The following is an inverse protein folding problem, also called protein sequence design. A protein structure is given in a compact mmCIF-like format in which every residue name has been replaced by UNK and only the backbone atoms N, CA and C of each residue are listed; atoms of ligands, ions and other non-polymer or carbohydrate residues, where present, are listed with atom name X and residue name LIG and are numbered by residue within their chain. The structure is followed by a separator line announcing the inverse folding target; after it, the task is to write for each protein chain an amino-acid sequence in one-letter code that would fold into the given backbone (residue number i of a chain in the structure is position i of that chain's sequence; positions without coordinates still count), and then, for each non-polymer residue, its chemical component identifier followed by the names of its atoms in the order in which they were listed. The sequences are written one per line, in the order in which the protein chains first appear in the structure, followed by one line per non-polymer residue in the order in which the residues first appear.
data_IF_898091098058
#
_entry.id   IF_898091098058
#
_cell.length_a   1.000
_cell.length_b   1.000
_cell.length_c   1.000
_cell.angle_alpha   90.00
_cell.angle_beta   90.00
_cell.angle_gamma   90.00
#
_symmetry.space_group_name_H-M   'P 1'
#
loop_
_entity.id
_entity.type
_entity.pdbx_description
1 polymer ?
#
# COMPACT_ATOMS: atom_id res chain seq x y z
N UNK A 1 -13.50 5.92 -35.58
CA UNK A 1 -13.16 5.83 -34.43
C UNK A 1 -13.03 4.69 -33.23
N UNK A 2 -11.71 4.30 -33.12
CA UNK A 2 -11.35 3.01 -32.21
C UNK A 2 -12.08 2.68 -31.04
N UNK A 3 -12.25 1.08 -31.74
CA UNK A 3 -13.30 0.88 -30.10
C UNK A 3 -12.99 0.71 -28.62
N UNK A 4 -11.59 0.46 -28.61
CA UNK A 4 -10.81 0.60 -27.31
C UNK A 4 -10.85 1.88 -26.47
N UNK A 5 -10.81 2.66 -27.39
CA UNK A 5 -10.90 4.19 -27.11
C UNK A 5 -12.47 4.40 -26.53
N UNK A 6 -13.45 4.13 -27.34
CA UNK A 6 -14.84 4.60 -27.03
C UNK A 6 -14.96 3.92 -25.84
N UNK A 7 -14.49 2.56 -25.42
CA UNK A 7 -14.89 1.56 -24.60
C UNK A 7 -14.41 2.55 -23.15
N UNK A 8 -12.99 3.00 -22.95
CA UNK A 8 -12.36 3.58 -22.17
C UNK A 8 -13.24 5.07 -21.82
N UNK A 9 -13.41 6.13 -23.36
CA UNK A 9 -14.27 7.04 -22.39
C UNK A 9 -15.58 6.45 -21.76
N UNK A 10 -16.58 5.88 -22.67
CA UNK A 10 -17.72 5.38 -21.83
C UNK A 10 -17.22 4.54 -20.70
N UNK A 11 -16.50 4.30 -20.15
CA UNK A 11 -16.05 4.01 -18.35
C UNK A 11 -15.01 5.12 -17.96
N UNK A 12 -15.21 6.11 -18.43
CA UNK A 12 -14.44 7.36 -17.68
C UNK A 12 -15.35 7.54 -16.85
N UNK A 13 -14.66 8.17 -15.66
CA UNK A 13 -15.43 9.39 -15.02
C UNK A 13 -16.35 10.28 -15.28
N UNK A 14 -15.48 10.82 -16.31
CA UNK A 14 -16.63 12.11 -17.06
C UNK A 14 -17.80 11.81 -17.08
N UNK A 15 -17.57 10.45 -18.31
CA UNK A 15 -18.87 9.69 -18.95
C UNK A 15 -19.83 9.25 -17.68
N UNK A 16 -19.30 8.65 -16.86
CA UNK A 16 -19.99 7.75 -15.78
C UNK A 16 -20.93 8.95 -14.67
N UNK A 17 -20.46 10.15 -14.55
CA UNK A 17 -20.61 11.47 -13.89
C UNK A 17 -21.95 12.03 -15.04
N UNK A 18 -21.55 12.40 -15.78
CA UNK A 18 -23.02 12.95 -16.98
C UNK A 18 -23.88 12.00 -16.99
N UNK A 19 -23.97 10.92 -17.28
CA UNK A 19 -24.81 9.33 -17.38
C UNK A 19 -25.53 9.57 -16.17
N UNK A 20 -24.98 10.08 -14.64
CA UNK A 20 -25.74 9.55 -13.66
C UNK A 20 -26.70 10.86 -13.38
N UNK A 21 -25.94 12.09 -13.55
CA UNK A 21 -26.75 13.73 -13.38
C UNK A 21 -27.98 13.58 -14.45
N UNK A 22 -27.84 12.91 -15.60
CA UNK A 22 -28.69 13.14 -16.91
C UNK A 22 -30.05 11.69 -16.53
N UNK A 23 -29.99 10.83 -15.20
CA UNK A 23 -30.52 9.48 -14.86
C UNK A 23 -31.86 10.29 -14.38
N UNK A 24 -32.53 10.03 -14.78
CA UNK A 24 -34.18 9.78 -14.23
C UNK A 24 -34.37 9.40 -13.33
N UNK A 25 -33.81 8.20 -12.37
CA UNK A 25 -34.01 7.32 -11.45
C UNK A 25 -33.39 7.00 -10.57
N UNK A 26 -33.55 7.74 -9.05
CA UNK A 26 -32.81 7.33 -8.10
C UNK A 26 -32.18 6.13 -7.91
N UNK A 27 -32.44 5.15 -8.25
CA UNK A 27 -32.31 3.33 -7.69
C UNK A 27 -31.38 3.15 -9.20
N UNK A 28 -31.68 3.24 -10.61
CA UNK A 28 -30.87 2.74 -11.58
C UNK A 28 -30.47 3.55 -12.36
N UNK A 29 -29.65 3.98 -12.71
CA UNK A 29 -29.36 5.26 -13.34
C UNK A 29 -29.19 4.71 -15.02
N UNK A 30 -30.11 5.07 -15.59
CA UNK A 30 -30.78 5.00 -17.14
C UNK A 30 -30.63 6.26 -17.87
N UNK A 31 -29.79 6.41 -18.42
CA UNK A 31 -28.89 7.34 -19.43
C UNK A 31 -30.53 7.35 -20.92
N UNK A 32 -30.67 8.45 -21.04
CA UNK A 32 -31.95 8.28 -22.20
C UNK A 32 -31.04 8.27 -23.50
N UNK A 33 -31.57 8.10 -24.85
CA UNK A 33 -30.96 8.15 -26.23
C UNK A 33 -30.58 9.58 -26.57
N UNK A 34 -31.26 10.79 -26.32
CA UNK A 34 -30.93 12.01 -26.45
C UNK A 34 -29.73 12.67 -25.76
N UNK A 35 -29.83 12.04 -24.35
CA UNK A 35 -28.84 12.59 -23.55
C UNK A 35 -27.42 11.59 -24.11
N UNK A 36 -27.36 10.20 -24.06
CA UNK A 36 -26.11 9.56 -24.72
C UNK A 36 -25.68 10.28 -25.94
N UNK A 37 -26.76 10.87 -27.26
CA UNK A 37 -25.95 11.21 -28.12
C UNK A 37 -25.77 12.82 -27.92
N UNK A 38 -25.90 13.39 -26.55
CA UNK A 38 -25.74 14.65 -26.62
C UNK A 38 -24.38 14.94 -25.79
N UNK A 39 -23.68 14.09 -25.38
CA UNK A 39 -22.23 13.82 -24.35
C UNK A 39 -21.28 14.54 -25.72
N UNK A 40 -20.83 15.55 -25.06
CA UNK A 40 -19.48 16.06 -25.76
C UNK A 40 -18.34 15.65 -25.19
N UNK A 41 -17.26 15.38 -25.89
CA UNK A 41 -16.24 14.71 -25.60
C UNK A 41 -14.86 15.51 -26.78
N UNK A 42 -13.51 16.13 -26.64
CA UNK A 42 -12.61 16.24 -27.53
C UNK A 42 -12.55 14.75 -28.25
N UNK A 43 -12.30 14.65 -29.36
CA UNK A 43 -12.37 13.51 -30.52
C UNK A 43 -11.24 13.77 -30.43
N UNK A 44 -9.72 13.47 -30.40
CA UNK A 44 -8.36 12.65 -31.00
C UNK A 44 -8.38 12.64 -32.64
N UNK A 45 -7.08 12.54 -33.30
CA UNK A 45 -7.15 12.20 -34.56
C UNK A 45 -6.98 10.83 -34.01
N UNK A 46 -7.61 9.31 -35.26
CA UNK A 46 -8.09 8.28 -35.35
C UNK A 46 -6.47 7.68 -35.16
N UNK A 47 -4.93 8.51 -35.66
CA UNK A 47 -3.44 7.78 -35.36
C UNK A 47 -3.08 7.35 -33.62
N UNK A 48 -3.96 8.89 -33.06
CA UNK A 48 -3.47 9.00 -31.45
C UNK A 48 -4.70 7.84 -31.03
N UNK A 49 -5.94 7.09 -31.22
CA UNK A 49 -6.57 6.35 -31.03
C UNK A 49 -5.87 5.48 -30.91
N UNK A 50 -5.30 4.80 -31.69
CA UNK A 50 -4.19 3.64 -32.16
C UNK A 50 -3.64 4.01 -31.51
N UNK A 51 -2.90 4.57 -31.41
CA UNK A 51 -1.53 4.67 -30.16
C UNK A 51 -1.89 4.15 -28.87
N UNK A 52 -3.15 4.86 -28.16
CA UNK A 52 -3.94 4.86 -26.93
C UNK A 52 -4.27 3.00 -26.68
N UNK A 53 -4.89 2.29 -28.06
CA UNK A 53 -5.45 1.20 -27.94
C UNK A 53 -4.33 0.27 -27.54
N UNK A 54 -3.05 0.27 -28.37
CA UNK A 54 -1.95 -0.42 -28.29
C UNK A 54 -1.28 -0.81 -26.60
N UNK A 55 -1.72 1.06 -26.05
CA UNK A 55 -0.82 0.81 -24.89
C UNK A 55 -2.01 -0.09 -23.50
N UNK A 56 -2.88 0.54 -23.97
CA UNK A 56 -4.77 -0.34 -23.35
C UNK A 56 -4.68 -1.88 -23.11
N UNK A 57 -4.22 -2.31 -24.44
CA UNK A 57 -4.00 -3.48 -24.64
C UNK A 57 -3.13 -3.80 -23.35
N UNK A 58 -1.94 -3.74 -24.10
CA UNK A 58 -0.45 -4.09 -23.01
C UNK A 58 -0.88 -3.82 -20.89
N UNK A 59 -1.99 -3.07 -21.09
CA UNK A 59 -1.93 -2.94 -19.61
C UNK A 59 -2.79 -4.13 -18.83
N UNK A 60 -3.61 -4.43 -19.90
CA UNK A 60 -4.96 -5.35 -19.43
C UNK A 60 -4.45 -6.62 -19.61
N UNK A 61 -3.47 -6.59 -20.51
CA UNK A 61 -2.76 -7.73 -20.51
C UNK A 61 -2.19 -8.55 -19.03
N UNK A 62 -1.48 -7.34 -19.31
CA UNK A 62 -0.68 -7.47 -17.74
C UNK A 62 -1.57 -7.62 -16.12
N UNK A 63 -2.71 -6.56 -16.37
CA UNK A 63 -3.56 -6.71 -14.64
C UNK A 63 -4.44 -8.11 -14.94
N UNK A 64 -4.62 -8.60 -16.41
CA UNK A 64 -5.01 -9.92 -16.63
C UNK A 64 -4.22 -11.28 -16.23
N UNK A 65 -3.00 -11.08 -16.22
CA UNK A 65 -2.08 -11.83 -15.51
C UNK A 65 -1.61 -11.49 -14.10
N UNK A 66 -1.58 -10.56 -13.84
CA UNK A 66 -1.99 -10.34 -12.50
C UNK A 66 -3.01 -10.91 -11.42
N UNK A 67 -4.06 -10.83 -12.16
CA UNK A 67 -5.75 -11.47 -11.36
C UNK A 67 -5.31 -12.74 -11.52
N UNK A 68 -4.82 -13.39 -12.74
CA UNK A 68 -4.99 -14.99 -12.35
C UNK A 68 -3.76 -15.38 -11.39
N UNK A 69 -2.34 -14.71 -11.44
CA UNK A 69 -1.24 -15.25 -10.42
C UNK A 69 -2.19 -15.19 -8.88
N UNK A 70 -2.84 -14.14 -8.54
CA UNK A 70 -4.00 -14.16 -7.38
C UNK A 70 -4.56 -14.87 -7.37
N UNK A 71 -5.28 -15.18 -7.81
CA UNK A 71 -6.31 -16.38 -8.43
C UNK A 71 -5.81 -17.75 -7.90
N UNK A 72 -4.45 -18.05 -8.44
CA UNK A 72 -3.85 -18.97 -8.30
C UNK A 72 -3.25 -19.40 -6.94
N UNK A 73 -2.42 -18.18 -6.38
CA UNK A 73 -2.30 -18.23 -5.18
C UNK A 73 -2.64 -18.82 -4.10
N UNK A 74 -4.14 -17.89 -3.99
CA UNK A 74 -5.38 -17.90 -3.35
C UNK A 74 -5.85 -19.91 -3.09
N UNK A 75 -5.58 -20.34 -4.26
CA UNK A 75 -5.82 -21.74 -4.55
C UNK A 75 -5.21 -22.85 -4.09
N UNK A 76 -3.79 -22.09 -4.06
CA UNK A 76 -2.64 -22.85 -3.64
C UNK A 76 -2.63 -22.94 -1.90
N UNK A 77 -2.65 -21.48 -1.43
CA UNK A 77 -3.03 -21.41 -0.15
C UNK A 77 -4.23 -22.22 0.24
N UNK A 78 -5.49 -22.30 -0.48
CA UNK A 78 -6.18 -23.13 -0.09
C UNK A 78 -6.12 -24.41 -0.02
N UNK A 79 -5.43 -25.32 -1.09
CA UNK A 79 -5.38 -26.08 -1.03
C UNK A 79 -4.18 -27.04 0.01
N UNK A 80 -2.93 -26.17 0.12
CA UNK A 80 -2.05 -26.57 1.37
C UNK A 80 -2.81 -26.03 2.76
N UNK A 81 -3.01 -25.32 3.06
CA UNK A 81 -3.90 -25.32 4.46
C UNK A 81 -5.23 -26.32 4.67
N UNK A 82 -5.51 -26.62 3.70
CA UNK A 82 -6.44 -27.60 3.32
C UNK A 82 -5.61 -29.56 4.28
N UNK A 83 -4.74 -29.21 3.56
CA UNK A 83 -3.76 -30.72 3.20
C UNK A 83 -2.69 -30.12 5.05
N UNK A 84 -2.57 -29.11 5.34
CA UNK A 84 -1.57 -28.64 6.78
C UNK A 84 -2.89 -29.57 7.55
N UNK A 85 -4.16 -28.88 7.67
CA UNK A 85 -4.71 -29.32 8.64
C UNK A 85 -5.55 -30.56 8.46
N UNK A 86 -5.31 -31.58 7.69
CA UNK A 86 -5.81 -32.73 7.44
C UNK A 86 -4.47 -33.50 7.94
N UNK A 87 -3.70 -32.81 8.07
CA UNK A 87 -1.86 -33.59 8.79
C UNK A 87 -1.14 -34.55 7.38
N UNK A 88 -2.14 -33.92 6.37
CA UNK A 88 -1.29 -34.91 4.81
C UNK A 88 -0.15 -34.25 4.17
N UNK A 89 0.17 -32.90 5.06
CA UNK A 89 1.49 -31.96 4.10
C UNK A 89 2.49 -32.14 5.17
N UNK A 90 3.45 -32.98 3.81
CA UNK A 90 4.86 -33.06 4.27
C UNK A 90 5.60 -32.25 4.43
N UNK A 91 6.42 -31.29 5.50
CA UNK A 91 7.37 -30.14 5.09
C UNK A 91 8.75 -30.72 5.06
N UNK A 92 9.11 -32.21 5.08
CA UNK A 92 10.39 -32.54 5.00
C UNK A 92 11.60 -31.77 3.91
N UNK A 93 10.51 -31.23 3.03
CA UNK A 93 11.65 -30.80 2.48
C UNK A 93 12.03 -29.26 1.81
N UNK A 94 11.24 -29.02 2.43
CA UNK A 94 11.34 -27.39 2.97
C UNK A 94 11.94 -26.93 3.84
N UNK A 95 13.19 -26.46 3.55
CA UNK A 95 14.06 -26.06 5.04
C UNK A 95 13.09 -24.84 5.68
N UNK A 96 12.74 -25.00 6.65
CA UNK A 96 12.14 -24.09 7.22
C UNK A 96 13.10 -23.55 8.62
N UNK A 97 12.80 -21.73 8.27
CA UNK A 97 13.69 -21.21 9.12
C UNK A 97 13.81 -21.62 10.58
N UNK A 98 14.46 -21.61 11.05
CA UNK A 98 14.44 -21.89 12.64
C UNK A 98 14.10 -21.03 13.81
N UNK A 99 12.54 -20.99 13.62
CA UNK A 99 12.09 -20.22 14.36
C UNK A 99 12.23 -20.88 15.83
N UNK A 100 13.00 -20.02 16.85
CA UNK A 100 13.12 -20.66 18.01
C UNK A 100 11.54 -20.39 18.80
N UNK A 101 10.85 -21.39 18.94
CA UNK A 101 9.24 -21.55 19.30
C UNK A 101 9.65 -20.98 20.82
N UNK A 102 9.50 -20.08 21.30
CA UNK A 102 9.49 -20.09 22.63
C UNK A 102 8.13 -20.29 23.28
N UNK A 103 7.60 -21.29 23.88
CA UNK A 103 6.37 -22.16 24.14
C UNK A 103 5.46 -21.31 24.88
N UNK A 104 5.04 -20.13 24.92
CA UNK A 104 3.75 -19.33 25.25
C UNK A 104 2.65 -20.42 25.27
N UNK A 105 2.24 -20.96 26.80
CA UNK A 105 1.28 -21.26 26.93
C UNK A 105 -0.37 -20.62 26.25
N UNK A 106 -1.03 -21.52 25.95
CA UNK A 106 -2.54 -21.45 25.74
C UNK A 106 -3.57 -20.34 26.62
N UNK A 107 -3.51 -19.25 25.93
CA UNK A 107 -5.07 -18.61 26.01
C UNK A 107 -5.28 -17.73 24.70
N UNK A 108 -6.39 -18.47 24.85
CA UNK A 108 -7.17 -18.09 23.10
C UNK A 108 -7.95 -16.30 23.62
N UNK A 109 -6.86 -15.51 23.21
CA UNK A 109 -7.87 -14.60 21.82
C UNK A 109 -6.82 -13.61 21.39
N UNK A 110 -7.44 -13.86 19.76
CA UNK A 110 -6.03 -13.36 18.74
C UNK A 110 -6.11 -11.78 18.55
N UNK A 111 -4.14 -11.92 19.28
CA UNK A 111 -3.79 -10.61 19.81
C UNK A 111 -2.43 -10.73 18.79
N UNK A 112 -2.22 -10.38 17.98
CA UNK A 112 -1.13 -10.41 17.35
C UNK A 112 0.25 -10.25 17.93
N UNK A 113 1.28 -11.86 17.49
CA UNK A 113 2.48 -11.50 18.50
C UNK A 113 3.28 -10.70 18.34
N UNK A 114 3.90 -10.44 19.69
CA UNK A 114 4.99 -9.26 19.85
C UNK A 114 5.79 -10.40 19.88
N UNK A 115 7.07 -9.53 18.99
CA UNK A 115 8.22 -9.62 19.54
C UNK A 115 9.49 -9.29 18.35
N UNK A 116 9.62 -8.26 17.89
CA UNK A 116 11.33 -8.22 17.22
C UNK A 116 11.54 -6.77 18.31
N UNK A 117 12.45 -6.80 18.76
CA UNK A 117 13.59 -5.29 19.52
C UNK A 117 12.37 -4.17 20.04
N UNK A 118 12.16 -3.86 21.23
CA UNK A 118 12.35 -2.19 21.70
C UNK A 118 13.08 -1.66 20.91
N UNK A 119 12.55 -0.89 19.93
CA UNK A 119 12.71 0.55 20.15
C UNK A 119 10.96 0.90 20.48
N UNK A 120 10.70 1.69 21.53
CA UNK A 120 9.67 1.97 21.84
C UNK A 120 9.89 3.47 20.97
N UNK A 121 8.99 3.78 19.85
CA UNK A 121 9.35 4.64 18.84
C UNK A 121 8.45 6.02 19.91
N UNK A 122 8.68 6.79 20.51
CA UNK A 122 7.99 7.29 20.94
C UNK A 122 7.87 8.98 20.25
N UNK A 123 6.35 8.96 19.48
CA UNK A 123 6.20 10.12 18.96
C UNK A 123 5.80 11.31 19.60
N UNK A 124 5.76 12.41 19.54
CA UNK A 124 5.93 13.41 20.49
C UNK A 124 4.45 13.38 20.74
N UNK A 125 4.17 14.13 22.17
CA UNK A 125 2.96 14.57 22.44
C UNK A 125 2.62 16.03 21.94
N UNK A 126 1.38 16.66 21.58
CA UNK A 126 1.01 17.45 20.87
C UNK A 126 -0.29 18.09 21.78
N UNK A 127 -0.57 18.99 23.07
CA UNK A 127 -1.43 19.53 23.77
C UNK A 127 -2.61 19.39 22.94
N UNK A 128 -2.95 19.74 21.11
CA UNK A 128 -4.10 19.90 20.39
C UNK A 128 -4.10 19.04 19.83
N UNK A 129 -3.61 17.50 19.57
CA UNK A 129 -3.71 16.18 18.87
C UNK A 129 -4.77 16.17 18.26
N UNK A 130 -6.36 16.01 18.78
CA UNK A 130 -7.42 16.18 18.14
C UNK A 130 -7.80 17.53 17.40
N UNK A 131 -7.40 18.76 17.34
CA UNK A 131 -7.98 19.38 16.74
C UNK A 131 -6.78 19.77 15.30
N UNK A 132 -5.60 19.15 16.22
CA UNK A 132 -4.66 18.53 14.32
C UNK A 132 -5.15 18.11 13.66
N UNK A 133 -6.07 16.92 13.75
CA UNK A 133 -6.09 15.87 13.29
C UNK A 133 -7.41 16.04 12.40
N UNK A 134 -7.86 17.03 12.91
CA UNK A 134 -9.51 17.82 11.95
C UNK A 134 -8.95 18.56 10.96
N UNK A 135 -7.94 18.89 10.92
CA UNK A 135 -7.55 19.84 9.63
C UNK A 135 -6.40 19.02 8.54
N UNK A 136 -6.77 19.13 7.42
CA UNK A 136 -5.65 18.49 6.63
C UNK A 136 -4.27 19.14 6.55
N UNK A 137 -4.61 20.26 6.41
CA UNK A 137 -3.05 20.76 6.39
C UNK A 137 -2.62 20.38 7.63
N UNK A 138 -2.77 20.49 9.37
CA UNK A 138 -2.15 20.36 10.06
C UNK A 138 -1.88 18.74 10.65
N UNK A 139 -2.52 18.43 9.87
CA UNK A 139 -2.04 16.68 9.36
C UNK A 139 -1.21 16.23 8.59
N UNK A 140 -1.09 16.61 7.76
CA UNK A 140 0.52 16.81 6.96
C UNK A 140 1.40 16.69 7.77
N UNK A 141 1.51 18.73 8.28
CA UNK A 141 2.62 19.18 8.82
C UNK A 141 3.03 18.33 10.12
N UNK A 142 1.95 17.75 10.69
CA UNK A 142 2.02 16.90 11.57
C UNK A 142 2.90 14.93 11.63
N UNK A 143 2.41 14.47 10.45
CA UNK A 143 2.58 13.21 9.61
C UNK A 143 4.78 13.45 9.35
N UNK A 144 4.66 14.97 9.06
CA UNK A 144 6.01 15.21 8.63
C UNK A 144 6.84 15.17 9.71
N UNK A 145 6.82 15.96 10.85
CA UNK A 145 7.63 16.15 11.98
C UNK A 145 7.45 14.71 13.44
N UNK A 146 6.59 13.63 13.01
CA UNK A 146 6.33 11.99 13.58
C UNK A 146 7.60 11.70 12.61
N UNK A 147 7.41 11.36 11.42
CA UNK A 147 8.65 11.14 10.35
C UNK A 147 9.94 10.92 10.65
N UNK A 148 10.05 13.04 11.33
CA UNK A 148 11.46 13.32 11.22
C UNK A 148 11.87 12.30 12.46
N UNK A 149 11.00 12.91 14.04
CA UNK A 149 11.08 12.25 14.93
C UNK A 149 11.61 10.87 14.61
N UNK A 150 10.87 10.04 13.77
CA UNK A 150 11.00 8.42 13.64
C UNK A 150 12.19 8.11 13.15
N UNK A 151 12.74 9.40 11.92
CA UNK A 151 14.47 8.66 11.83
C UNK A 151 15.13 8.96 12.71
N UNK A 152 15.26 9.83 13.53
CA UNK A 152 16.15 10.51 14.45
C UNK A 152 16.14 9.15 15.63
N UNK A 153 14.91 8.35 15.45
CA UNK A 153 14.71 7.16 16.94
C UNK A 153 15.02 5.98 16.23
N UNK A 154 15.11 5.61 14.60
CA UNK A 154 15.68 4.82 14.01
C UNK A 154 17.36 4.37 13.80
N UNK A 155 18.22 5.60 14.55
CA UNK A 155 19.28 4.62 14.24
C UNK A 155 20.02 3.43 13.02
N UNK A 156 20.48 2.50 13.75
CA UNK A 156 21.11 1.74 12.48
C UNK A 156 19.96 0.69 11.73
N UNK A 157 19.06 1.01 12.40
CA UNK A 157 17.91 -0.16 11.68
C UNK A 157 17.08 0.00 10.52
N UNK A 158 16.01 -0.77 10.16
CA UNK A 158 15.75 -0.53 8.68
C UNK A 158 14.46 0.16 8.68
N UNK A 159 14.16 1.48 7.82
CA UNK A 159 12.54 2.09 7.61
C UNK A 159 11.62 1.61 7.18
N UNK A 160 10.72 1.04 8.45
CA UNK A 160 9.46 0.22 7.83
C UNK A 160 8.73 1.56 8.33
N UNK A 161 7.62 1.53 7.35
CA UNK A 161 6.32 2.15 7.05
C UNK A 161 5.80 1.45 8.25
N UNK A 162 5.47 0.37 8.31
CA UNK A 162 4.75 -0.42 9.08
C UNK A 162 4.66 0.06 10.62
N UNK A 163 6.02 0.00 11.04
CA UNK A 163 6.34 0.24 12.02
C UNK A 163 5.86 1.80 12.56
N UNK A 164 5.90 2.54 11.43
CA UNK A 164 5.81 3.88 11.79
C UNK A 164 4.42 4.48 11.81
N UNK A 165 3.37 3.68 10.92
CA UNK A 165 2.07 3.73 11.38
C UNK A 165 1.56 2.60 12.81
N UNK A 166 1.98 1.80 12.92
CA UNK A 166 1.90 0.86 14.19
C UNK A 166 1.93 2.11 15.41
N UNK A 167 3.15 3.10 15.16
CA UNK A 167 3.49 3.96 16.30
C UNK A 167 2.34 5.12 16.52
N UNK A 168 2.04 5.12 15.67
CA UNK A 168 0.76 6.45 15.23
C UNK A 168 -0.43 5.96 15.23
N UNK A 169 -0.56 4.59 15.51
CA UNK A 169 -2.12 4.12 15.64
C UNK A 169 -1.62 4.31 16.98
N UNK A 170 -0.62 3.41 17.77
CA UNK A 170 -1.02 3.98 19.31
C UNK A 170 -0.76 4.91 19.85
N UNK A 171 -0.26 6.11 19.14
CA UNK A 171 -0.70 7.15 19.65
C UNK A 171 -1.83 7.82 19.76
N UNK A 172 -2.83 7.86 18.24
CA UNK A 172 -4.04 7.74 18.15
C UNK A 172 -5.18 6.87 19.27
N UNK A 173 -4.62 5.79 19.90
CA UNK A 173 -5.65 5.25 20.56
C UNK A 173 -5.24 5.85 21.92
N UNK A 174 -4.39 6.90 22.56
CA UNK A 174 -4.04 7.44 23.57
C UNK A 174 -5.15 8.43 23.71
N UNK A 175 -5.64 8.65 22.70
CA UNK A 175 -6.51 10.34 22.85
C UNK A 175 -7.93 9.96 23.15
N UNK A 176 -8.67 10.06 23.87
CA UNK A 176 -10.31 9.87 23.88
C UNK A 176 -10.95 9.33 23.40
N UNK A 177 -12.08 8.32 23.81
CA UNK A 177 -12.49 7.45 23.37
C UNK A 177 -13.69 7.60 21.98
N UNK A 178 -13.60 9.42 22.08
CA UNK A 178 -15.10 9.73 20.96
C UNK A 178 -14.05 10.20 20.22
N UNK A 179 -13.32 9.94 19.75
CA UNK A 179 -12.48 10.14 18.27
C UNK A 179 -11.89 9.25 17.21
N UNK A 180 -12.29 8.21 17.14
CA UNK A 180 -12.48 7.12 16.34
C UNK A 180 -11.56 8.29 14.90
N UNK A 181 -10.04 8.11 14.86
CA UNK A 181 -9.54 8.39 14.04
C UNK A 181 -8.64 7.82 12.85
N UNK A 182 -8.46 7.11 11.33
CA UNK A 182 -8.21 6.83 10.41
C UNK A 182 -7.07 7.89 9.36
N UNK A 183 -5.91 7.27 9.21
CA UNK A 183 -5.58 8.01 8.11
C UNK A 183 -6.13 7.41 6.75
N UNK A 184 -6.35 8.60 6.26
CA UNK A 184 -7.08 8.14 4.39
C UNK A 184 -5.93 8.10 3.47
N UNK A 185 -6.43 7.81 2.35
CA UNK A 185 -5.54 8.32 1.55
C UNK A 185 -4.72 8.87 0.87
N UNK A 186 -4.55 9.97 1.05
CA UNK A 186 -4.38 11.23 1.39
C UNK A 186 -3.06 11.32 1.80
N UNK A 187 -3.05 11.54 3.32
CA UNK A 187 -2.20 10.67 4.58
C UNK A 187 -0.82 9.97 3.88
N UNK A 188 -1.34 8.85 3.30
CA UNK A 188 -0.67 8.04 2.59
C UNK A 188 0.32 8.59 1.22
N UNK A 189 -0.43 9.24 0.84
CA UNK A 189 0.53 9.73 -0.32
C UNK A 189 1.77 11.01 -0.10
N UNK A 190 1.25 11.22 0.98
CA UNK A 190 2.04 12.52 1.88
C UNK A 190 3.42 11.92 2.41
N UNK A 191 3.15 11.06 2.94
CA UNK A 191 4.31 10.09 3.78
C UNK A 191 4.85 9.72 2.58
N UNK A 192 4.18 9.16 1.33
CA UNK A 192 5.33 8.26 0.33
C UNK A 192 6.11 9.55 -0.15
N UNK A 193 5.41 10.71 -0.66
CA UNK A 193 6.16 12.13 -1.27
C UNK A 193 7.72 12.12 -0.59
N UNK A 194 7.05 12.58 0.44
CA UNK A 194 8.23 12.52 1.93
C UNK A 194 9.24 11.38 1.80
N UNK A 195 9.18 10.07 1.62
CA UNK A 195 9.66 8.83 1.70
C UNK A 195 10.73 9.11 0.20
N UNK A 196 10.25 9.97 -0.75
CA UNK A 196 10.60 9.83 -1.77
C UNK A 196 12.00 11.50 -1.86
N UNK A 197 11.05 12.60 -1.35
CA UNK A 197 12.04 13.31 -1.02
C UNK A 197 13.55 12.93 0.07
N UNK A 198 12.77 12.24 1.45
CA UNK A 198 14.17 11.75 2.17
C UNK A 198 15.45 11.15 0.91
N UNK A 199 14.35 10.66 -0.05
CA UNK A 199 15.76 9.37 -0.90
C UNK A 199 16.73 10.33 -1.56
N UNK A 200 15.88 11.41 -1.94
CA UNK A 200 16.68 12.29 -3.04
C UNK A 200 17.45 13.57 -2.04
N UNK A 201 17.35 13.91 -1.12
CA UNK A 201 17.89 14.87 0.07
C UNK A 201 19.17 13.82 0.35
N UNK A 202 19.39 12.42 0.17
CA UNK A 202 20.14 11.72 1.35
C UNK A 202 19.71 11.28 2.28
N UNK A 203 18.40 11.71 3.24
CA UNK A 203 18.50 11.44 4.41
C UNK A 203 17.73 9.94 4.53
N UNK A 204 17.45 9.77 4.02
CA UNK A 204 17.23 7.89 3.84
C UNK A 204 18.02 7.66 2.40
N UNK A 205 18.63 6.54 2.79
CA UNK A 205 19.60 5.51 1.26
C UNK A 205 19.02 4.23 1.38
N UNK A 206 19.00 3.87 -0.02
CA UNK A 206 18.42 2.93 -0.23
C UNK A 206 19.78 1.63 -0.57
N UNK A 207 19.39 0.46 0.30
CA UNK A 207 20.20 -0.42 0.08
C UNK A 207 19.57 -1.53 -0.25
N UNK A 208 20.68 -3.26 -0.92
CA UNK A 208 20.21 -4.15 -0.75
C UNK A 208 20.16 -5.01 0.02
N UNK A 209 19.70 -5.88 0.49
CA UNK A 209 19.71 -6.89 1.78
C UNK A 209 21.33 -7.82 0.79
N UNK A 210 21.67 -7.84 1.72
CA UNK A 210 23.51 -8.98 1.53
C UNK A 210 22.75 -10.58 2.12
N UNK A 211 22.94 -11.40 1.34
CA UNK A 211 22.25 -12.65 1.01
C UNK A 211 23.46 -13.37 1.62
N UNK A 212 24.99 -13.20 0.91
CA UNK A 212 25.67 -14.23 1.04
C UNK A 212 27.00 -13.31 1.20
N UNK A 213 27.90 -13.83 1.08
CA UNK A 213 29.71 -13.36 0.80
C UNK A 213 30.55 -14.27 -0.21
N UNK A 214 30.75 -13.80 -1.29
CA UNK A 214 32.13 -14.64 -2.20
C UNK A 214 33.31 -15.15 -1.39
N UNK A 215 33.80 -16.08 -1.58
CA UNK A 215 35.06 -16.26 -1.51
C UNK A 215 35.84 -15.41 -1.44
N UNK A 216 36.09 -14.18 -1.66
CA UNK A 216 36.52 -12.97 -1.44
C UNK A 216 36.22 -12.19 -0.53
N UNK A 217 35.48 -12.60 0.00
CA UNK A 217 34.46 -11.41 1.26
C UNK A 217 33.75 -10.59 0.94
N UNK A 218 33.55 -10.46 -0.30
CA UNK A 218 32.66 -9.46 -0.85
C UNK A 218 31.65 -9.94 -0.82
N UNK A 219 30.36 -8.97 -1.03
CA UNK A 219 28.68 -9.06 -0.46
C UNK A 219 27.98 -9.71 -1.83
N UNK A 220 27.17 -10.62 -1.58
CA UNK A 220 26.30 -11.11 -2.60
C UNK A 220 25.17 -10.24 -2.21
N UNK A 221 24.55 -9.47 -2.84
CA UNK A 221 23.58 -9.09 -3.28
C UNK A 221 21.92 -9.41 -3.23
N UNK A 222 21.31 -9.50 -2.34
CA UNK A 222 20.13 -10.30 -2.44
C UNK A 222 18.99 -9.17 -3.53
N UNK A 223 17.76 -9.35 -3.49
CA UNK A 223 16.50 -8.58 -4.00
C UNK A 223 15.80 -7.77 -3.13
N UNK A 224 16.02 -7.74 -2.12
CA UNK A 224 15.46 -7.70 -1.02
C UNK A 224 16.15 -6.02 -1.24
N UNK A 225 14.95 -4.81 -1.18
CA UNK A 225 15.57 -3.58 -0.84
C UNK A 225 15.70 -3.04 0.28
N UNK A 226 16.05 -2.44 0.70
CA UNK A 226 16.52 -2.18 2.80
C UNK A 226 16.61 -0.22 2.46
N UNK A 227 15.37 0.11 3.25
CA UNK A 227 15.80 1.63 3.40
C UNK A 227 16.43 1.93 4.81
N UNK A 228 17.63 2.86 4.81
CA UNK A 228 18.07 2.83 6.32
C UNK A 228 18.01 4.65 6.37
N UNK A 229 18.33 4.88 7.28
CA UNK A 229 18.56 6.14 7.61
C UNK A 229 20.12 7.13 6.97
N UNK A 230 20.05 7.83 6.19
CA UNK A 230 21.61 8.20 6.01
C UNK A 230 21.98 8.69 7.46
N UNK A 231 23.13 8.30 7.82
CA UNK A 231 24.57 8.96 8.61
C UNK A 231 24.45 10.71 7.64
N UNK A 232 24.26 11.44 8.79
CA UNK A 232 24.16 12.58 8.53
C UNK A 232 25.75 12.43 9.51
#
# INVERSE_FOLDING_TARGET
MNRDFLRMLLMSKTFLSYAANNSDRANIPKINRKALTAFEFNCPPIDLQDEFSIIVEKIEGIKAYYQQSLSDLSALFGTLSQQALKGELECSRVPLPSIKLEAANSRSVEHVPRAASEVAINLPYMDNLADVLRSSQAREALIVCWLEVYLRQLGPDEFSIRLFLTAVQIRIAELPADDYFELGVKDYEHIKIWVFEALSDGRLKQLRDITDYDKKNEPIFGNRLLLKAGQI
#
